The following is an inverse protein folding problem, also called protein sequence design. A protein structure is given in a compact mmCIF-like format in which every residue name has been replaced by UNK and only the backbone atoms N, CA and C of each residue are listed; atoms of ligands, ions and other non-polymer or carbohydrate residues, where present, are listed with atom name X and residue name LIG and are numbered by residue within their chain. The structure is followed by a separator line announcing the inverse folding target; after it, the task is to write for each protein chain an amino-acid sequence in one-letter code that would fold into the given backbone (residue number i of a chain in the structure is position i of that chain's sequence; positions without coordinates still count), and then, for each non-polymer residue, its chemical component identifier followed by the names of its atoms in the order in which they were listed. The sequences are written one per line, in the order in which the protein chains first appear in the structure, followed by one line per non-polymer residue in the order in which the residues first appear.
data_IF_518336146680
#
_entry.id   IF_518336146680
#
_cell.length_a   1.000
_cell.length_b   1.000
_cell.length_c   1.000
_cell.angle_alpha   90.00
_cell.angle_beta   90.00
_cell.angle_gamma   90.00
#
_symmetry.space_group_name_H-M   'P 1'
#
loop_
_entity.id
_entity.type
_entity.pdbx_description
1 polymer ?
#
# COMPACT_ATOMS: atom_id res chain seq x y z
N UNK A 1 56.70 28.29 39.28
CA UNK A 1 56.33 27.98 38.52
C UNK A 1 54.72 26.87 38.24
N UNK A 2 53.78 26.92 38.75
CA UNK A 2 52.97 26.00 38.67
C UNK A 2 51.95 26.01 37.22
N UNK A 3 52.06 25.38 36.68
CA UNK A 3 51.38 25.06 35.44
C UNK A 3 49.73 24.30 35.78
N UNK A 4 48.81 25.52 35.95
CA UNK A 4 47.36 24.58 36.43
C UNK A 4 46.78 23.98 34.16
N UNK A 5 46.93 22.86 34.61
CA UNK A 5 46.70 22.01 33.48
C UNK A 5 44.98 21.97 33.71
N UNK A 6 44.19 22.76 32.82
CA UNK A 6 42.58 23.05 33.09
C UNK A 6 41.85 22.20 32.04
N UNK A 7 40.81 20.89 32.24
CA UNK A 7 41.05 19.80 31.71
C UNK A 7 39.13 20.27 31.33
N UNK A 8 39.04 20.38 30.25
CA UNK A 8 38.05 20.96 29.08
C UNK A 8 36.54 19.85 28.89
N UNK A 9 36.09 19.26 29.92
CA UNK A 9 35.24 18.24 29.59
C UNK A 9 33.93 18.93 28.42
N UNK A 10 33.71 18.17 27.48
CA UNK A 10 32.88 18.45 26.39
C UNK A 10 31.45 17.68 26.81
N UNK A 11 31.03 18.31 27.41
CA UNK A 11 29.39 17.81 27.61
C UNK A 11 28.80 17.52 25.91
N UNK A 12 28.82 15.86 25.65
CA UNK A 12 27.79 15.99 24.31
C UNK A 12 26.22 15.87 24.86
N UNK A 13 25.24 16.50 24.33
CA UNK A 13 24.06 16.23 24.46
C UNK A 13 23.54 15.45 23.42
N UNK A 14 22.92 14.29 23.89
CA UNK A 14 22.55 13.10 22.67
C UNK A 14 21.08 14.11 22.50
N UNK A 15 20.41 14.48 21.56
CA UNK A 15 19.37 15.01 21.60
C UNK A 15 18.61 13.95 21.08
N UNK A 16 17.29 13.50 22.03
CA UNK A 16 16.70 12.45 21.72
C UNK A 16 15.28 13.40 21.15
N UNK A 17 15.61 12.49 19.61
CA UNK A 17 14.73 13.00 18.54
C UNK A 17 12.81 12.38 19.02
N UNK A 18 11.85 13.51 18.95
CA UNK A 18 10.65 13.07 19.59
C UNK A 18 10.19 11.88 18.72
N UNK A 19 9.52 10.89 19.23
CA UNK A 19 8.85 10.05 18.15
C UNK A 19 7.72 10.87 17.83
N UNK A 20 7.39 11.36 17.06
CA UNK A 20 6.41 11.94 16.08
C UNK A 20 6.15 10.27 15.68
N UNK A 21 4.86 10.29 15.94
CA UNK A 21 3.95 9.11 15.63
C UNK A 21 3.72 9.57 13.62
N UNK A 22 4.00 8.15 13.19
CA UNK A 22 4.49 8.47 12.00
C UNK A 22 3.24 9.27 11.20
N UNK A 23 3.26 10.33 10.17
CA UNK A 23 2.37 10.48 9.37
C UNK A 23 2.59 9.07 8.34
N UNK A 24 1.52 8.77 7.97
CA UNK A 24 1.45 7.81 7.03
C UNK A 24 2.21 8.79 5.26
N UNK A 25 2.60 7.88 4.53
CA UNK A 25 2.47 8.72 3.37
C UNK A 25 1.82 9.57 2.39
N UNK A 26 2.67 10.67 1.89
CA UNK A 26 1.76 11.41 1.35
C UNK A 26 2.26 11.58 -0.35
N UNK A 27 1.64 12.20 -1.01
CA UNK A 27 2.10 12.74 -2.56
C UNK A 27 3.55 12.72 -2.30
N UNK A 28 4.22 12.37 -3.29
CA UNK A 28 6.02 12.60 -3.44
C UNK A 28 6.62 12.09 -2.30
N UNK A 29 6.15 11.05 -1.43
CA UNK A 29 6.97 10.48 -0.52
C UNK A 29 7.37 9.02 -1.46
N UNK A 30 8.83 8.42 -0.84
CA UNK A 30 9.33 7.31 -1.09
C UNK A 30 9.05 6.37 0.09
N UNK A 31 7.93 5.61 -1.15
CA UNK A 31 7.48 3.99 -0.11
C UNK A 31 9.12 3.88 0.31
N UNK A 32 8.91 2.48 1.49
CA UNK A 32 9.76 1.55 1.73
C UNK A 32 9.32 0.28 0.83
N UNK A 33 10.31 -0.41 1.03
CA UNK A 33 9.97 -1.81 0.49
C UNK A 33 9.40 -2.90 1.89
N UNK A 34 8.59 -3.32 1.88
CA UNK A 34 8.68 -4.50 2.86
C UNK A 34 8.56 -6.10 1.98
N UNK A 35 8.62 -6.87 3.25
CA UNK A 35 8.55 -8.22 2.95
C UNK A 35 7.40 -8.77 3.95
N UNK A 36 6.66 -9.18 3.10
CA UNK A 36 5.22 -9.79 3.57
C UNK A 36 4.97 -11.60 3.25
N UNK A 37 4.07 -12.29 3.85
CA UNK A 37 3.97 -13.92 3.82
C UNK A 37 2.66 -13.19 2.63
N UNK A 38 2.77 -14.04 1.24
CA UNK A 38 1.71 -14.11 0.65
C UNK A 38 1.02 -15.37 0.58
N UNK A 39 -0.01 -15.85 0.02
CA UNK A 39 -1.57 -17.11 0.23
C UNK A 39 -0.49 -17.99 0.08
N UNK A 40 0.73 -18.09 -1.49
CA UNK A 40 1.04 -19.60 -1.93
C UNK A 40 2.26 -19.53 -0.69
N UNK A 41 2.52 -19.17 0.44
CA UNK A 41 3.60 -19.52 1.40
C UNK A 41 4.57 -18.78 1.14
N UNK A 42 5.17 -17.85 -0.20
CA UNK A 42 6.50 -17.25 -0.34
C UNK A 42 6.10 -16.13 0.02
N UNK A 43 7.45 -15.52 0.44
CA UNK A 43 7.25 -13.72 0.99
C UNK A 43 7.59 -12.89 -0.39
N UNK A 44 7.27 -12.27 -0.17
CA UNK A 44 6.85 -11.07 -1.93
C UNK A 44 7.50 -9.68 -1.10
N UNK A 45 7.97 -8.76 -1.78
CA UNK A 45 8.79 -7.45 -1.56
C UNK A 45 8.27 -6.82 -3.01
N UNK A 46 8.73 -5.48 -2.70
CA UNK A 46 8.80 -4.67 -4.09
C UNK A 46 9.67 -4.83 -4.91
N UNK A 47 10.76 -5.07 -4.02
CA UNK A 47 12.21 -5.41 -5.00
C UNK A 47 12.36 -6.49 -5.27
N UNK A 48 11.47 -7.75 -5.18
CA UNK A 48 11.27 -9.08 -5.95
C UNK A 48 11.32 -8.55 -7.72
N UNK A 49 10.30 -7.31 -8.01
CA UNK A 49 9.86 -7.05 -9.52
C UNK A 49 11.11 -6.28 -9.81
N UNK A 50 11.88 -6.22 -10.02
CA UNK A 50 13.00 -5.26 -11.14
C UNK A 50 12.81 -4.38 -11.79
N UNK A 51 11.70 -4.88 -13.05
CA UNK A 51 11.41 -4.43 -14.36
C UNK A 51 10.18 -3.94 -13.99
N UNK A 52 9.47 -3.46 -12.88
CA UNK A 52 8.21 -2.61 -12.91
C UNK A 52 8.53 -1.65 -12.53
N UNK A 53 7.78 -0.66 -13.43
CA UNK A 53 7.76 0.75 -13.59
C UNK A 53 6.73 1.13 -12.85
N UNK A 54 6.67 0.54 -11.38
CA UNK A 54 5.37 1.26 -10.65
C UNK A 54 4.49 -0.19 -9.55
N UNK A 55 3.81 0.32 -8.99
CA UNK A 55 2.92 -0.58 -8.39
C UNK A 55 1.60 -0.05 -7.91
N UNK A 56 0.63 -0.69 -7.61
CA UNK A 56 -0.66 -0.48 -7.57
C UNK A 56 -0.86 -1.64 -6.28
N UNK A 57 -0.92 -0.76 -4.96
CA UNK A 57 -1.09 -1.02 -3.40
C UNK A 57 -2.08 -0.83 -3.29
N UNK A 58 -3.13 -2.12 -2.67
CA UNK A 58 -4.07 -2.58 -2.42
C UNK A 58 -4.63 -2.85 -1.18
N UNK A 59 -4.57 -2.10 0.41
CA UNK A 59 -5.31 -2.27 1.27
C UNK A 59 -6.50 -3.14 1.23
N UNK A 60 -6.92 -4.68 1.38
CA UNK A 60 -7.73 -4.95 1.06
C UNK A 60 -8.24 -6.58 2.09
N UNK A 61 -9.45 -6.48 2.40
CA UNK A 61 -9.61 -7.95 3.10
C UNK A 61 -11.17 -8.48 2.67
N UNK A 62 -11.15 -9.93 2.87
CA UNK A 62 -12.41 -11.09 2.49
C UNK A 62 -13.78 -10.07 3.07
N UNK A 63 -13.78 -9.61 4.51
CA UNK A 63 -15.25 -9.53 4.75
C UNK A 63 -15.49 -7.99 5.08
N UNK A 64 -14.80 -7.08 4.37
CA UNK A 64 -15.64 -5.88 4.37
C UNK A 64 -16.01 -5.89 3.07
N UNK A 65 -17.64 -5.77 2.90
CA UNK A 65 -18.49 -5.50 1.61
C UNK A 65 -17.83 -4.47 0.91
N UNK A 66 -17.26 -3.28 1.05
CA UNK A 66 -17.00 -2.67 -0.03
C UNK A 66 -15.62 -2.72 -0.24
N UNK A 67 -14.80 -3.36 0.34
CA UNK A 67 -13.65 -4.80 -0.22
C UNK A 67 -13.95 -5.64 -1.83
N UNK A 68 -14.93 -6.41 -0.88
CA UNK A 68 -15.85 -7.48 -1.64
C UNK A 68 -16.07 -6.80 -2.62
N UNK A 69 -16.98 -5.67 -3.02
CA UNK A 69 -17.66 -5.52 -3.93
C UNK A 69 -16.54 -4.57 -5.44
N UNK A 70 -15.29 -4.61 -4.83
CA UNK A 70 -14.37 -4.32 -5.50
C UNK A 70 -13.14 -5.23 -5.89
N UNK A 71 -13.56 -6.53 -5.32
CA UNK A 71 -12.37 -7.67 -6.23
C UNK A 71 -12.51 -7.83 -7.34
N UNK A 72 -13.73 -7.71 -8.11
CA UNK A 72 -13.09 -8.18 -9.40
C UNK A 72 -12.63 -7.09 -10.49
N UNK A 73 -12.94 -5.95 -10.06
CA UNK A 73 -12.14 -4.35 -10.68
C UNK A 73 -10.82 -4.21 -10.26
N UNK A 74 -10.42 -4.85 -8.65
CA UNK A 74 -8.82 -4.89 -8.54
C UNK A 74 -8.31 -6.25 -9.41
N UNK A 75 -8.92 -7.44 -9.59
CA UNK A 75 -8.15 -8.36 -10.80
C UNK A 75 -8.24 -8.03 -12.08
N UNK A 76 -9.26 -7.01 -12.48
CA UNK A 76 -9.33 -6.27 -13.75
C UNK A 76 -7.80 -5.48 -13.65
N UNK A 77 -7.60 -4.36 -12.85
CA UNK A 77 -6.67 -3.60 -12.83
C UNK A 77 -5.05 -4.81 -13.19
N UNK A 78 -4.92 -5.80 -12.50
CA UNK A 78 -3.51 -6.68 -12.61
C UNK A 78 -3.95 -7.13 -13.91
N UNK A 79 -4.78 -7.73 -14.28
CA UNK A 79 -4.52 -8.38 -16.04
C UNK A 79 -4.42 -7.19 -16.69
N UNK A 80 -4.91 -5.81 -16.53
CA UNK A 80 -4.47 -4.83 -17.43
C UNK A 80 -3.41 -4.11 -17.53
N UNK A 81 -2.88 -4.19 -16.47
CA UNK A 81 -1.43 -3.40 -16.38
C UNK A 81 -0.08 -4.05 -15.33
N UNK A 82 -0.29 -5.68 -14.94
CA UNK A 82 0.97 -6.06 -14.60
C UNK A 82 1.90 -6.12 -15.89
N UNK A 83 1.57 -6.91 -16.71
CA UNK A 83 2.30 -7.07 -18.29
C UNK A 83 2.93 -5.44 -18.43
N UNK A 84 1.58 -4.47 -18.07
CA UNK A 84 2.73 -2.78 -18.27
C UNK A 84 3.47 -2.63 -17.54
N UNK A 85 4.12 -3.14 -16.13
CA UNK A 85 4.85 -3.15 -15.66
C UNK A 85 4.38 -2.05 -13.95
N UNK A 86 2.85 -2.22 -14.08
CA UNK A 86 2.57 -2.35 -13.09
C UNK A 86 1.59 -3.44 -12.16
N UNK A 87 2.26 -3.88 -11.61
CA UNK A 87 1.30 -5.00 -10.89
C UNK A 87 0.67 -4.30 -9.63
N UNK A 88 -0.48 -5.15 -9.20
CA UNK A 88 -1.55 -5.03 -7.95
C UNK A 88 -0.30 -5.90 -7.08
N UNK A 89 -0.54 -5.40 -5.74
CA UNK A 89 0.27 -6.47 -4.90
C UNK A 89 -1.52 -5.58 -3.52
N UNK A 90 -2.08 -6.63 -3.40
CA UNK A 90 -2.91 -6.39 -2.19
C UNK A 90 -2.03 -6.57 -0.90
N UNK A 91 -2.96 -6.17 0.35
CA UNK A 91 -2.25 -6.57 1.64
C UNK A 91 -3.55 -6.54 2.48
N UNK A 92 -3.92 -7.86 3.01
CA UNK A 92 -4.75 -7.38 3.76
C UNK A 92 -4.47 -7.07 5.32
N UNK A 93 -4.50 -6.20 5.90
CA UNK A 93 -4.01 -5.26 7.54
C UNK A 93 -5.08 -5.54 8.66
N UNK A 94 -5.96 -6.55 9.06
CA UNK A 94 -6.85 -6.55 9.65
C UNK A 94 -6.02 -7.38 10.75
N UNK A 95 -6.31 -7.36 11.71
CA UNK A 95 -5.89 -7.96 12.97
C UNK A 95 -7.14 -9.19 13.27
N UNK A 96 -6.83 -10.78 12.51
CA UNK A 96 -7.20 -12.28 12.27
C UNK A 96 -7.62 -12.64 13.60
N UNK A 97 -7.26 -11.88 14.69
CA UNK A 97 -7.88 -12.60 16.02
C UNK A 97 -9.66 -11.92 16.13
N UNK A 98 -9.37 -10.84 15.76
CA UNK A 98 -10.72 -9.39 15.29
C UNK A 98 -11.49 -9.79 14.81
N UNK A 99 -10.77 -10.26 13.78
CA UNK A 99 -11.58 -10.83 12.20
C UNK A 99 -10.81 -12.19 11.76
N UNK A 100 -11.37 -13.67 11.99
CA UNK A 100 -11.16 -14.69 11.61
C UNK A 100 -11.25 -14.76 10.26
N UNK A 101 -12.24 -14.44 9.82
CA UNK A 101 -12.32 -14.65 8.05
C UNK A 101 -11.29 -13.23 7.31
N UNK A 102 -10.66 -13.10 7.53
CA UNK A 102 -9.36 -12.58 7.23
C UNK A 102 -8.45 -13.28 7.24
N UNK A 103 -8.29 -14.56 7.77
CA UNK A 103 -7.30 -15.30 8.37
C UNK A 103 -6.52 -15.84 6.77
N UNK A 104 -4.91 -16.24 7.02
CA UNK A 104 -4.30 -16.55 5.95
C UNK A 104 -4.89 -17.72 5.05
N UNK A 105 -5.59 -18.73 5.75
CA UNK A 105 -6.61 -20.06 5.22
C UNK A 105 -7.75 -18.94 4.46
N UNK A 106 -8.46 -18.40 4.71
CA UNK A 106 -10.00 -17.57 4.51
C UNK A 106 -9.58 -16.62 3.08
N UNK A 107 -7.85 -16.08 3.25
CA UNK A 107 -7.28 -15.43 2.09
C UNK A 107 -7.19 -16.40 1.14
N UNK A 108 -6.37 -17.49 1.06
CA UNK A 108 -6.25 -18.53 0.34
C UNK A 108 -7.28 -19.32 -0.79
N UNK A 109 -8.82 -19.25 0.73
CA UNK A 109 -9.99 -19.93 -0.52
C UNK A 109 -10.76 -18.59 -0.94
N UNK A 110 -10.37 -17.44 -0.56
CA UNK A 110 -11.25 -16.27 -1.04
C UNK A 110 -10.73 -16.33 -2.38
N UNK A 111 -9.31 -16.45 -2.11
CA UNK A 111 -8.35 -16.10 -3.97
C UNK A 111 -8.54 -17.34 -4.93
N UNK A 112 -8.71 -18.37 -4.60
CA UNK A 112 -9.20 -19.59 -5.48
C UNK A 112 -10.49 -19.51 -5.63
N UNK A 113 -11.48 -18.95 -5.01
CA UNK A 113 -12.70 -18.90 -5.41
C UNK A 113 -12.75 -17.62 -6.45
N UNK A 114 -12.08 -16.91 -6.23
CA UNK A 114 -12.15 -15.37 -7.21
C UNK A 114 -11.11 -15.72 -8.46
N UNK A 115 -10.57 -16.25 -8.72
CA UNK A 115 -9.38 -16.68 -9.12
C UNK A 115 -8.58 -15.56 -9.64
N UNK A 116 -8.19 -14.93 -8.13
CA UNK A 116 -6.73 -13.68 -7.96
C UNK A 116 -5.78 -13.94 -8.60
N UNK A 117 -5.36 -13.24 -9.10
CA UNK A 117 -4.02 -13.44 -10.62
C UNK A 117 -2.93 -12.75 -9.61
N UNK A 118 -2.94 -11.58 -8.95
CA UNK A 118 -2.64 -10.74 -7.97
C UNK A 118 -1.46 -11.11 -6.95
N UNK A 119 -0.44 -11.21 -6.22
CA UNK A 119 -0.24 -11.66 -4.76
C UNK A 119 -1.30 -10.89 -3.84
N UNK A 120 -1.88 -11.61 -2.68
CA UNK A 120 -2.31 -11.23 -1.41
C UNK A 120 -1.72 -11.14 -0.19
N UNK A 121 -1.21 -10.66 0.11
CA UNK A 121 -0.33 -10.36 1.19
C UNK A 121 -0.92 -10.20 2.47
N UNK A 122 -0.30 -11.30 3.91
CA UNK A 122 -0.91 -10.91 5.24
C UNK A 122 0.22 -9.31 5.86
N UNK A 123 -0.16 -9.00 6.00
CA UNK A 123 0.53 -7.72 7.14
C UNK A 123 0.00 -8.29 8.84
N UNK A 124 0.53 -9.34 9.03
CA UNK A 124 0.31 -9.93 9.90
C UNK A 124 0.53 -9.11 11.81
N UNK A 125 1.62 -8.32 11.50
CA UNK A 125 1.84 -7.45 12.86
C UNK A 125 1.53 -6.57 12.84
N UNK A 126 0.40 -5.85 11.67
CA UNK A 126 0.01 -4.91 11.53
C UNK A 126 0.79 -3.41 11.58
N UNK A 127 2.47 -3.80 11.13
CA UNK A 127 3.60 -2.33 10.83
C UNK A 127 3.65 -2.07 9.58
N UNK A 128 2.87 -2.67 8.45
CA UNK A 128 2.69 -2.03 6.55
C UNK A 128 1.81 -0.72 6.83
N UNK A 129 0.92 -1.22 6.96
CA UNK A 129 -0.51 0.02 6.53
C UNK A 129 -0.43 1.09 7.57
N UNK A 130 0.25 1.11 8.46
CA UNK A 130 0.12 2.52 9.49
C UNK A 130 1.36 3.24 8.58
N UNK A 131 2.19 2.64 8.08
CA UNK A 131 3.55 3.05 7.38
C UNK A 131 2.89 4.15 6.25
N UNK A 132 2.14 3.25 5.58
CA UNK A 132 1.34 4.00 4.54
C UNK A 132 0.11 5.52 4.89
N UNK A 133 -0.23 4.63 5.89
CA UNK A 133 -1.33 5.54 6.59
C UNK A 133 -2.71 4.97 5.99
N UNK A 134 -2.79 3.91 5.53
CA UNK A 134 -3.87 3.17 5.37
C UNK A 134 -5.35 3.31 6.56
N UNK A 135 -6.21 3.62 6.34
CA UNK A 135 -7.05 3.52 7.25
C UNK A 135 -8.60 2.71 6.73
N UNK A 136 -8.81 2.09 5.46
CA UNK A 136 -9.62 1.55 4.65
C UNK A 136 -9.17 0.47 4.18
N UNK A 137 -10.20 -0.33 4.40
CA UNK A 137 -10.46 -1.66 3.29
C UNK A 137 -11.70 -1.59 2.30
N UNK A 138 -11.35 -1.14 0.76
CA UNK A 138 -10.11 -1.04 0.16
C UNK A 138 -9.52 0.24 0.67
N UNK A 139 -8.27 0.79 0.64
CA UNK A 139 -7.47 1.76 0.10
C UNK A 139 -6.37 1.84 -0.78
N UNK A 140 -6.00 2.71 -1.76
CA UNK A 140 -5.26 2.42 -2.63
C UNK A 140 -4.09 3.55 -2.59
N UNK A 141 -2.71 2.42 -3.06
CA UNK A 141 -1.45 3.45 -3.41
C UNK A 141 -1.74 3.16 -4.95
N UNK A 142 -1.09 4.23 -5.81
CA UNK A 142 -0.29 4.28 -6.59
C UNK A 142 1.16 4.61 -6.63
N UNK A 143 2.52 3.91 -7.09
CA UNK A 143 3.60 3.96 -7.06
C UNK A 143 3.79 4.24 -8.34
N UNK A 144 5.26 5.16 -8.82
CA UNK A 144 6.02 5.16 -9.67
C UNK A 144 7.36 4.61 -9.05
N UNK A 145 8.41 3.54 -10.20
CA UNK A 145 9.34 3.38 -9.56
C UNK A 145 10.54 4.44 -10.10
N UNK A 146 11.05 5.10 -9.51
CA UNK A 146 12.16 5.89 -9.73
C UNK A 146 13.82 5.72 -9.27
N UNK A 147 14.95 6.21 -9.56
CA UNK A 147 16.01 6.15 -8.86
C UNK A 147 15.86 6.16 -7.60
N UNK A 148 14.87 6.80 -7.06
CA UNK A 148 15.10 7.13 -5.86
C UNK A 148 14.05 6.22 -4.75
N UNK A 149 13.33 5.18 -5.56
CA UNK A 149 12.40 3.90 -5.00
C UNK A 149 11.09 4.39 -5.48
N UNK A 150 10.08 3.44 -4.95
CA UNK A 150 8.71 3.67 -5.49
C UNK A 150 8.48 5.18 -4.65
N UNK A 151 7.85 6.36 -5.56
CA UNK A 151 7.16 7.34 -5.09
C UNK A 151 5.42 7.20 -5.42
N UNK A 152 5.03 7.57 -4.26
CA UNK A 152 3.67 7.66 -4.01
C UNK A 152 3.08 9.09 -4.87
N UNK A 153 2.10 8.62 -5.77
CA UNK A 153 1.77 9.45 -7.08
C UNK A 153 0.02 9.49 -6.97
N UNK A 154 -0.41 8.51 -6.20
CA UNK A 154 -2.05 8.31 -6.32
C UNK A 154 -2.23 7.80 -4.74
N UNK A 155 -3.40 8.31 -4.04
CA UNK A 155 -3.67 7.99 -2.73
C UNK A 155 -5.37 7.89 -2.41
N UNK A 156 -6.35 6.97 -2.47
CA UNK A 156 -7.63 6.73 -2.27
C UNK A 156 -8.43 5.85 -2.72
N UNK A 157 -9.42 6.16 -3.23
CA UNK A 157 -10.53 5.15 -3.79
C UNK A 157 -9.95 4.43 -5.55
N UNK A 158 -10.34 3.58 -5.78
CA UNK A 158 -10.29 3.20 -7.00
C UNK A 158 -11.03 3.76 -8.19
N UNK A 159 -12.28 4.08 -7.86
CA UNK A 159 -13.03 4.85 -8.80
C UNK A 159 -14.23 5.25 -8.12
N UNK A 160 -15.14 6.34 -8.44
CA UNK A 160 -16.12 6.78 -8.38
C UNK A 160 -17.84 6.53 -7.53
N UNK A 161 -17.61 5.05 -8.07
CA UNK A 161 -18.66 4.27 -7.52
C UNK A 161 -18.34 3.08 -7.07
N UNK A 162 -18.22 2.74 -5.98
CA UNK A 162 -18.24 1.30 -4.85
C UNK A 162 -18.79 0.45 -5.32
N UNK A 163 -20.25 0.92 -5.75
CA UNK A 163 -21.73 -0.11 -5.92
C UNK A 163 -21.90 -0.84 -6.96
N UNK A 164 -21.62 0.21 -8.03
CA UNK A 164 -22.26 -0.75 -9.59
C UNK A 164 -20.84 -0.15 -10.43
N UNK A 165 -20.56 -1.35 -11.09
CA UNK A 165 -19.31 -0.47 -12.08
C UNK A 165 -19.62 0.09 -13.16
N UNK A 166 -21.04 -0.76 -13.56
CA UNK A 166 -21.44 0.18 -14.55
C UNK A 166 -21.96 1.58 -14.49
N UNK A 167 -21.86 2.36 -13.95
CA UNK A 167 -22.31 3.92 -13.17
C UNK A 167 -20.83 4.38 -12.52
N UNK A 168 -19.81 4.04 -12.94
CA UNK A 168 -18.27 4.55 -12.83
C UNK A 168 -18.23 5.31 -14.20
N UNK A 169 -18.03 6.99 -13.48
CA UNK A 169 -17.54 7.91 -14.58
C UNK A 169 -16.08 8.38 -14.24
N UNK A 170 -15.40 8.22 -13.21
CA UNK A 170 -13.86 8.46 -13.10
C UNK A 170 -13.10 7.27 -12.42
N UNK A 171 -12.42 6.50 -13.15
CA UNK A 171 -11.89 5.33 -12.77
C UNK A 171 -10.14 5.97 -12.66
N UNK A 172 -10.17 6.74 -11.22
CA UNK A 172 -9.01 7.51 -10.18
C UNK A 172 -7.78 5.95 -10.90
N UNK A 173 -7.86 5.04 -10.41
CA UNK A 173 -6.74 4.42 -10.20
C UNK A 173 -5.70 3.72 -11.93
N UNK A 174 -7.06 4.04 -12.85
CA UNK A 174 -6.71 3.49 -14.30
C UNK A 174 -6.23 5.07 -14.62
N UNK A 175 -6.73 6.01 -14.48
CA UNK A 175 -6.43 7.04 -15.35
C UNK A 175 -4.95 7.90 -14.57
N UNK A 176 -4.44 7.29 -13.46
CA UNK A 176 -3.31 7.27 -12.63
C UNK A 176 -1.71 6.99 -13.68
N UNK A 177 -2.32 5.59 -13.81
CA UNK A 177 -1.43 4.69 -14.10
C UNK A 177 -1.36 4.63 -15.53
N UNK A 178 -2.41 5.08 -16.36
CA UNK A 178 -2.28 5.57 -17.82
C UNK A 178 -1.47 6.50 -18.22
N UNK A 179 -1.71 7.64 -17.34
CA UNK A 179 -0.76 9.06 -16.90
C UNK A 179 0.26 8.99 -16.53
N UNK A 180 0.82 8.17 -15.80
CA UNK A 180 2.49 7.16 -15.43
C UNK A 180 3.18 6.69 -16.93
N UNK A 181 2.23 5.57 -17.72
CA UNK A 181 2.46 4.99 -18.32
C UNK A 181 2.89 5.82 -19.56
N UNK A 182 2.32 6.80 -19.91
CA UNK A 182 2.25 7.89 -21.07
C UNK A 182 3.22 9.14 -21.03
N UNK A 183 3.98 9.01 -19.77
CA UNK A 183 4.68 10.18 -19.16
C UNK A 183 4.22 11.83 -19.29
N UNK A 184 2.65 11.37 -18.72
CA UNK A 184 1.85 13.06 -18.87
C UNK A 184 1.24 13.07 -17.37
N UNK A 185 0.95 14.51 -16.53
CA UNK A 185 0.70 15.00 -15.40
C UNK A 185 -1.02 14.10 -15.97
N UNK A 186 -1.40 14.10 -14.60
CA UNK A 186 -2.80 14.04 -14.28
C UNK A 186 -3.19 15.00 -12.98
N UNK A 187 -4.43 15.16 -12.82
CA UNK A 187 -5.02 16.23 -11.61
C UNK A 187 -5.65 15.49 -10.16
N UNK A 188 -6.01 14.49 -10.23
CA UNK A 188 -6.46 13.65 -9.34
C UNK A 188 -5.45 12.95 -8.80
N UNK A 189 -4.93 13.23 -7.69
CA UNK A 189 -3.40 12.59 -7.06
C UNK A 189 -3.94 11.91 -5.68
N UNK A 190 -5.14 12.32 -5.29
CA UNK A 190 -5.52 12.24 -3.57
C UNK A 190 -7.12 12.02 -3.88
N UNK A 191 -7.76 10.76 -3.38
CA UNK A 191 -9.42 10.98 -2.89
C UNK A 191 -9.39 10.27 -1.72
N UNK A 192 -10.68 10.47 -1.23
CA UNK A 192 -11.48 9.22 0.29
C UNK A 192 -11.28 8.06 -0.22
N UNK A 193 -10.99 7.37 0.18
CA UNK A 193 -10.85 6.00 0.26
C UNK A 193 -12.41 5.83 1.34
N UNK A 194 -12.89 4.61 0.62
CA UNK A 194 -14.60 4.64 1.23
C UNK A 194 -14.34 3.14 1.34
N UNK A 195 -14.51 2.69 2.35
CA UNK A 195 -14.34 1.25 3.20
C UNK A 195 -14.75 1.20 4.38
N UNK A 196 -14.81 -0.12 4.92
CA UNK A 196 -14.42 -0.28 6.52
C UNK A 196 -12.71 0.26 6.90
N UNK A 197 -13.20 0.57 8.11
CA UNK A 197 -11.82 0.73 9.19
C UNK A 197 -11.08 -0.36 9.34
N UNK A 198 -9.74 -0.17 9.18
CA UNK A 198 -8.69 -1.65 9.27
C UNK A 198 -9.17 -2.13 11.19
N UNK A 199 -9.02 -3.31 11.15
CA UNK A 199 -9.29 -3.87 12.65
C UNK A 199 -7.96 -4.03 13.32
N UNK A 200 -7.38 -2.90 14.97
CA UNK A 200 -6.93 -4.00 15.17
C UNK A 200 -7.00 -4.97 15.93
#
# INVERSE_FOLDING_TARGET
MKTIFTLLVLLTTVAFAPNTKEKGYDIGDVATDFKLKNIDGNSVSLSDYKDAKGFIIVFTCNTCPYAVAYEDRIEALNKKYAAKGFPVIAIMPNNVKTKPGDSMKAMQIRAKEKGFTFPYLMDADQSIYPQYGATKTPHIYVLESTDRGPVVEYIGAIDDNYKDASLVKTKYVENAVDALLNGVAFEVHKTKAIGCSIKL
#
